data_IF_976024336779
#
_entry.id   IF_976024336779
#
_cell.length_a   1.000
_cell.length_b   1.000
_cell.length_c   1.000
_cell.angle_alpha   90.00
_cell.angle_beta   90.00
_cell.angle_gamma   90.00
#
_symmetry.space_group_name_H-M   'P 1'
#
loop_
_entity.id
_entity.type
_entity.pdbx_description
1 polymer ?
#
# COMPACT_ATOMS: atom_id res chain seq x y z
N UNK A 1 5.08 -18.62 19.52
CA UNK A 1 5.29 -16.85 19.72
C UNK A 1 4.32 -16.36 18.23
N UNK A 2 3.38 -15.60 18.33
CA UNK A 2 2.47 -14.57 17.73
C UNK A 2 3.23 -13.69 17.40
N UNK A 3 3.97 -13.13 16.38
CA UNK A 3 4.71 -11.88 16.55
C UNK A 3 3.80 -10.82 16.29
N UNK A 4 3.02 -10.25 17.16
CA UNK A 4 2.40 -9.19 16.84
C UNK A 4 2.79 -7.63 15.95
N UNK A 5 2.81 -7.78 15.13
CA UNK A 5 3.47 -6.33 14.38
C UNK A 5 3.06 -5.20 15.00
N UNK A 6 3.60 -4.09 15.26
CA UNK A 6 3.32 -2.79 16.27
C UNK A 6 2.08 -1.84 15.23
N UNK A 7 1.52 -1.67 15.65
CA UNK A 7 0.49 -1.16 15.07
C UNK A 7 0.98 0.63 14.93
N UNK A 8 1.32 1.01 13.86
CA UNK A 8 2.00 2.37 13.90
C UNK A 8 0.84 3.40 13.94
N UNK A 9 0.74 4.32 15.20
CA UNK A 9 -0.31 5.23 14.98
C UNK A 9 -0.07 6.33 14.33
N UNK A 10 1.52 7.11 14.41
CA UNK A 10 1.89 8.01 14.05
C UNK A 10 2.97 8.07 13.17
N UNK A 11 3.06 8.77 12.16
CA UNK A 11 4.28 8.70 11.05
C UNK A 11 5.08 9.75 11.71
N UNK A 12 6.70 9.88 11.14
CA UNK A 12 7.24 10.47 11.48
C UNK A 12 7.32 11.74 12.16
N UNK A 13 6.62 12.53 12.12
CA UNK A 13 6.24 14.21 12.27
C UNK A 13 4.63 14.54 13.04
N UNK A 14 4.28 13.10 13.59
CA UNK A 14 3.14 13.42 14.34
C UNK A 14 1.64 13.75 13.34
N UNK A 15 1.81 13.94 12.56
CA UNK A 15 0.75 14.19 11.16
C UNK A 15 -0.36 12.66 11.24
N UNK A 16 -1.42 12.81 11.47
CA UNK A 16 -2.46 11.81 11.25
C UNK A 16 -1.96 10.66 10.44
N UNK A 17 -1.86 9.69 10.58
CA UNK A 17 -1.24 8.78 9.32
C UNK A 17 -1.88 8.98 7.97
N UNK A 18 -3.00 9.17 7.90
CA UNK A 18 -3.68 9.08 6.42
C UNK A 18 -3.24 10.28 5.43
N UNK A 19 -2.95 11.52 5.94
CA UNK A 19 -2.91 12.73 5.44
C UNK A 19 -0.99 12.69 5.17
N UNK A 20 -0.28 11.95 6.26
CA UNK A 20 1.09 11.72 5.57
C UNK A 20 1.63 10.61 4.19
N UNK A 21 0.06 9.80 4.39
CA UNK A 21 0.34 8.58 3.38
C UNK A 21 -0.28 9.42 2.08
N UNK A 22 -1.07 10.32 1.96
CA UNK A 22 -1.48 10.64 0.45
C UNK A 22 -0.16 11.76 0.02
N UNK A 23 0.05 12.46 0.93
CA UNK A 23 0.79 13.86 0.72
C UNK A 23 2.36 12.82 0.24
N UNK A 24 2.54 11.92 0.77
CA UNK A 24 3.83 10.53 0.21
C UNK A 24 3.51 10.03 -0.78
N UNK A 25 2.39 9.75 -0.95
CA UNK A 25 1.58 9.13 -2.01
C UNK A 25 1.99 10.30 -3.93
N UNK A 26 1.91 11.48 -3.39
CA UNK A 26 1.77 12.76 -4.02
C UNK A 26 3.63 13.14 -4.54
N UNK A 27 4.36 13.08 -3.62
CA UNK A 27 5.39 13.40 -3.60
C UNK A 27 6.28 11.87 -4.84
N UNK A 28 5.69 10.88 -4.12
CA UNK A 28 6.21 9.91 -5.25
C UNK A 28 5.58 9.93 -6.42
N UNK A 29 4.42 10.22 -6.63
CA UNK A 29 3.96 9.71 -8.35
C UNK A 29 4.54 11.48 -9.06
N UNK A 30 4.67 12.35 -8.52
CA UNK A 30 6.09 13.46 -8.95
C UNK A 30 7.29 12.83 -9.21
N UNK A 31 8.12 12.34 -8.36
CA UNK A 31 9.10 11.83 -8.81
C UNK A 31 8.98 10.54 -9.90
N UNK A 32 8.24 9.27 -9.75
CA UNK A 32 8.26 8.69 -10.56
C UNK A 32 7.58 9.50 -11.98
N UNK A 33 6.86 10.44 -12.25
CA UNK A 33 6.51 11.59 -13.48
C UNK A 33 7.66 11.73 -14.13
N UNK A 34 8.74 12.58 -13.29
CA UNK A 34 9.86 13.11 -13.76
C UNK A 34 10.72 11.77 -14.02
N UNK A 35 11.00 11.02 -13.18
CA UNK A 35 11.39 9.90 -14.17
C UNK A 35 11.09 9.10 -15.23
N UNK A 36 9.81 8.97 -15.09
CA UNK A 36 8.88 8.04 -16.55
C UNK A 36 9.55 9.72 -17.89
N UNK A 37 9.38 10.47 -17.67
CA UNK A 37 9.80 11.53 -18.69
C UNK A 37 11.56 11.83 -18.90
N UNK A 38 12.22 11.46 -18.65
CA UNK A 38 13.75 10.82 -18.46
C UNK A 38 14.19 9.90 -19.24
N UNK A 39 13.22 8.42 -18.56
CA UNK A 39 13.36 7.52 -19.03
C UNK A 39 13.00 7.47 -21.00
N UNK A 40 11.81 8.10 -20.46
CA UNK A 40 11.54 7.84 -22.20
C UNK A 40 12.22 8.89 -23.25
N UNK A 41 12.74 10.10 -22.76
CA UNK A 41 13.10 10.83 -23.89
C UNK A 41 14.99 10.21 -24.03
N UNK A 42 15.62 9.60 -23.02
CA UNK A 42 16.57 8.53 -23.21
C UNK A 42 16.18 7.30 -24.19
N UNK A 43 15.12 6.42 -23.81
CA UNK A 43 15.26 5.57 -24.72
C UNK A 43 14.37 6.53 -26.74
N UNK A 44 13.66 7.16 -26.33
CA UNK A 44 13.62 7.86 -27.91
C UNK A 44 15.11 8.43 -28.54
N UNK A 45 15.81 8.86 -27.84
CA UNK A 45 17.24 9.11 -28.23
C UNK A 45 18.28 7.78 -28.61
N UNK A 46 17.30 6.87 -27.95
CA UNK A 46 18.49 5.49 -28.25
C UNK A 46 18.03 5.29 -29.21
N UNK A 47 17.00 4.89 -29.52
CA UNK A 47 16.11 4.71 -31.26
C UNK A 47 16.02 5.60 -32.28
N UNK A 48 16.87 6.77 -32.28
CA UNK A 48 17.25 7.68 -33.14
C UNK A 48 18.69 7.50 -33.48
N UNK A 49 19.25 6.89 -32.32
CA UNK A 49 20.74 6.56 -32.75
C UNK A 49 20.89 5.44 -34.14
N UNK A 50 21.79 5.67 -34.78
CA UNK A 50 21.87 5.08 -35.94
C UNK A 50 21.71 3.56 -36.33
N UNK A 51 21.38 3.02 -36.79
CA UNK A 51 20.96 1.57 -37.02
C UNK A 51 21.75 0.40 -37.46
N UNK A 52 22.92 0.83 -35.86
CA UNK A 52 24.12 -0.66 -35.84
C UNK A 52 22.93 -1.85 -35.09
N UNK A 53 22.87 -3.12 -35.82
CA UNK A 53 22.43 -4.14 -35.50
C UNK A 53 23.33 -5.03 -34.43
N UNK A 54 23.61 -4.44 -33.04
CA UNK A 54 24.21 -5.13 -32.15
C UNK A 54 23.18 -5.90 -31.38
N UNK A 55 23.88 -7.51 -31.02
CA UNK A 55 22.93 -8.24 -30.84
C UNK A 55 22.28 -7.88 -28.97
N UNK A 56 23.60 -7.20 -28.65
CA UNK A 56 23.28 -6.46 -27.10
C UNK A 56 22.18 -5.52 -27.22
N UNK A 57 22.03 -4.54 -28.64
CA UNK A 57 21.26 -2.89 -28.17
C UNK A 57 19.96 -4.20 -28.47
N UNK A 58 19.45 -4.91 -28.84
CA UNK A 58 17.86 -5.40 -28.42
C UNK A 58 17.47 -5.94 -27.13
N UNK A 59 18.82 -6.67 -26.57
CA UNK A 59 18.27 -6.85 -24.94
C UNK A 59 18.49 -6.07 -24.69
N UNK A 60 19.39 -5.28 -24.61
CA UNK A 60 19.00 -3.51 -23.33
C UNK A 60 17.68 -2.86 -23.80
N UNK A 61 17.32 -2.92 -25.01
CA UNK A 61 15.65 -1.98 -25.87
C UNK A 61 14.54 -2.97 -24.62
N UNK A 62 15.07 -3.94 -24.72
CA UNK A 62 13.98 -5.33 -24.29
C UNK A 62 13.68 -4.59 -22.46
N UNK A 63 15.32 -4.42 -22.23
CA UNK A 63 15.06 -4.49 -20.63
C UNK A 63 14.70 -2.66 -20.26
N UNK A 64 14.99 -1.75 -21.20
CA UNK A 64 14.77 -0.52 -20.83
C UNK A 64 13.03 -0.51 -21.40
N UNK A 65 12.29 -1.24 -21.96
CA UNK A 65 10.94 -1.05 -22.40
C UNK A 65 10.17 -1.88 -21.39
N UNK A 66 10.83 -2.78 -20.73
CA UNK A 66 9.96 -3.65 -19.41
C UNK A 66 10.27 -2.31 -18.36
N UNK A 67 11.34 -1.84 -18.08
CA UNK A 67 11.19 -0.39 -16.95
C UNK A 67 10.13 0.23 -17.18
N UNK A 68 9.97 1.08 -18.42
CA UNK A 68 9.32 2.00 -18.87
C UNK A 68 7.38 1.49 -18.54
N UNK A 69 7.63 0.16 -18.98
CA UNK A 69 5.81 -0.24 -18.16
C UNK A 69 5.79 -0.47 -17.20
N UNK A 70 6.89 -1.08 -16.67
CA UNK A 70 6.71 -0.94 -15.11
C UNK A 70 6.53 0.30 -14.07
N UNK A 71 6.99 1.29 -14.91
CA UNK A 71 7.12 2.56 -14.34
C UNK A 71 5.72 3.46 -14.68
N UNK A 72 5.20 3.02 -15.66
CA UNK A 72 3.92 3.73 -16.06
C UNK A 72 2.68 2.77 -15.02
N UNK A 73 2.76 1.31 -15.09
CA UNK A 73 2.16 0.85 -14.19
C UNK A 73 2.11 1.33 -12.91
N UNK A 74 3.45 1.60 -12.15
CA UNK A 74 3.79 2.12 -10.80
C UNK A 74 2.81 3.47 -10.45
N UNK A 75 2.95 4.30 -11.69
CA UNK A 75 2.17 5.60 -12.10
C UNK A 75 0.66 5.31 -11.12
N UNK A 76 0.52 4.28 -12.91
CA UNK A 76 -1.49 4.03 -12.19
C UNK A 76 -1.60 3.41 -11.23
N UNK A 77 -0.89 2.99 -9.96
CA UNK A 77 -1.29 2.32 -9.09
C UNK A 77 -1.19 3.42 -8.10
N UNK A 78 -0.41 4.59 -8.26
CA UNK A 78 -0.22 5.70 -7.18
C UNK A 78 -1.74 6.35 -7.29
N UNK A 79 -1.92 6.57 -8.44
CA UNK A 79 -3.14 7.50 -8.79
C UNK A 79 -4.26 6.73 -8.46
N UNK A 80 -4.45 5.52 -8.19
CA UNK A 80 -5.71 4.55 -7.87
C UNK A 80 -5.43 4.28 -6.37
N UNK A 81 -4.11 4.72 -5.74
CA UNK A 81 -3.88 4.75 -4.24
C UNK A 81 -4.26 6.20 -3.79
N UNK A 82 -3.84 7.31 -4.35
CA UNK A 82 -4.73 8.23 -3.95
C UNK A 82 -5.87 8.14 -4.05
N UNK A 83 -6.86 8.33 -5.16
CA UNK A 83 -8.22 8.03 -5.13
C UNK A 83 -9.08 7.07 -4.21
N UNK A 84 -8.11 5.95 -3.68
CA UNK A 84 -8.31 4.87 -2.24
C UNK A 84 -8.42 5.91 -1.49
N UNK A 85 -6.87 6.43 -0.56
CA UNK A 85 -7.30 7.37 0.22
C UNK A 85 -8.58 8.67 0.38
N UNK A 86 -8.41 8.98 -0.83
CA UNK A 86 -9.57 9.79 -0.85
C UNK A 86 -10.95 9.60 -0.15
N UNK A 87 -11.30 8.24 -1.15
CA UNK A 87 -12.89 8.25 -1.23
C UNK A 87 -13.27 7.14 0.34
N UNK A 88 -12.20 6.86 0.60
CA UNK A 88 -12.32 5.77 2.24
C UNK A 88 -13.23 4.90 2.09
N UNK A 89 -12.74 4.06 0.62
CA UNK A 89 -12.97 2.81 -0.07
C UNK A 89 -12.14 1.71 1.00
N UNK A 90 -12.29 1.14 1.71
CA UNK A 90 -11.60 -0.63 1.64
C UNK A 90 -11.46 -1.50 0.83
N UNK A 91 -12.00 -1.53 -0.01
CA UNK A 91 -12.01 -2.58 -1.46
C UNK A 91 -10.58 -1.83 -2.02
N UNK A 92 -10.56 -0.79 -2.25
CA UNK A 92 -9.54 -0.17 -3.09
C UNK A 92 -8.02 -0.20 -2.77
N UNK A 93 -8.02 0.35 -0.82
CA UNK A 93 -7.07 -0.03 -0.08
C UNK A 93 -6.17 -1.09 -0.30
N UNK A 94 -7.29 -2.37 -0.31
CA UNK A 94 -6.76 -3.70 0.49
C UNK A 94 -6.60 -4.38 -1.11
N UNK A 95 -7.03 -3.79 -2.57
CA UNK A 95 -6.16 -4.07 -3.94
C UNK A 95 -5.56 -3.68 -3.90
N UNK A 96 -4.74 -2.44 -3.59
CA UNK A 96 -3.43 -1.64 -3.96
C UNK A 96 -2.64 -2.38 -3.09
N UNK A 97 -2.67 -2.67 -1.79
CA UNK A 97 -2.06 -3.01 -0.72
C UNK A 97 -1.35 -4.88 -1.52
N UNK A 98 -2.55 -5.45 -2.10
CA UNK A 98 -2.37 -7.05 -2.87
C UNK A 98 -1.22 -6.62 -4.12
N UNK A 99 -1.42 -5.62 -5.08
CA UNK A 99 -0.57 -4.96 -5.84
C UNK A 99 0.45 -4.39 -5.78
N UNK A 100 0.86 -3.45 -4.12
CA UNK A 100 1.99 -3.12 -4.21
C UNK A 100 2.98 -4.39 -4.05
N UNK A 101 2.45 -5.26 -3.09
CA UNK A 101 3.44 -6.31 -2.90
C UNK A 101 4.15 -7.27 -3.97
N UNK A 102 3.45 -7.28 -5.01
CA UNK A 102 3.27 -7.98 -6.10
C UNK A 102 4.84 -7.09 -6.85
N UNK A 103 4.40 -5.54 -7.18
CA UNK A 103 5.21 -4.76 -7.77
C UNK A 103 6.86 -4.79 -7.04
N UNK A 104 6.60 -4.77 -5.93
CA UNK A 104 7.95 -4.74 -4.71
C UNK A 104 8.55 -6.23 -5.19
N UNK A 105 8.17 -7.19 -5.55
CA UNK A 105 8.84 -8.25 -5.51
C UNK A 105 9.25 -8.49 -6.68
N UNK A 106 8.56 -7.98 -8.05
CA UNK A 106 9.19 -7.47 -9.12
C UNK A 106 10.29 -7.00 -9.56
N UNK A 107 10.39 -6.00 -8.41
CA UNK A 107 11.07 -4.68 -8.49
C UNK A 107 12.69 -5.77 -7.87
N UNK A 108 12.43 -6.28 -7.07
CA UNK A 108 13.56 -7.14 -6.29
C UNK A 108 13.94 -8.12 -7.68
N UNK A 109 13.03 -8.76 -8.05
CA UNK A 109 13.92 -9.55 -9.10
C UNK A 109 14.80 -8.77 -10.46
N UNK A 110 14.23 -7.66 -10.46
CA UNK A 110 14.57 -6.89 -11.82
C UNK A 110 16.32 -6.11 -11.41
N UNK A 111 16.23 -5.73 -9.88
CA UNK A 111 17.64 -5.48 -9.51
C UNK A 111 18.42 -6.91 -9.43
N UNK A 112 18.10 -8.07 -9.15
CA UNK A 112 19.03 -8.89 -9.51
C UNK A 112 19.43 -9.54 -10.49
N UNK A 113 18.61 -8.97 -11.22
CA UNK A 113 19.07 -9.05 -13.15
C UNK A 113 19.95 -8.21 -13.19
N UNK A 114 20.02 -6.97 -12.63
CA UNK A 114 20.70 -5.67 -12.65
C UNK A 114 21.94 -5.77 -12.16
N UNK A 115 21.85 -6.44 -10.87
CA UNK A 115 23.21 -6.22 -10.33
C UNK A 115 24.00 -7.42 -11.09
N UNK A 116 23.07 -8.96 -11.55
CA UNK A 116 23.99 -9.72 -12.04
C UNK A 116 24.98 -9.43 -13.24
N UNK A 117 23.78 -8.34 -14.25
CA UNK A 117 24.30 -7.84 -15.07
C UNK A 117 25.13 -6.83 -14.88
N UNK A 118 25.23 -5.94 -13.88
CA UNK A 118 26.80 -5.09 -13.19
C UNK A 118 27.52 -5.73 -13.12
N UNK A 119 27.76 -7.04 -12.52
CA UNK A 119 28.95 -7.52 -12.18
C UNK A 119 29.66 -8.31 -13.42
N UNK A 120 28.76 -8.78 -14.44
CA UNK A 120 29.14 -9.42 -15.84
C UNK A 120 30.11 -8.26 -16.68
N UNK A 121 29.71 -7.26 -16.71
CA UNK A 121 30.41 -5.95 -16.87
C UNK A 121 31.64 -5.31 -16.27
N UNK A 122 31.45 -5.60 -15.10
CA UNK A 122 32.75 -5.31 -13.70
C UNK A 122 33.84 -6.37 -14.12
N UNK A 123 33.56 -7.94 -14.22
CA UNK A 123 34.44 -8.88 -14.81
C UNK A 123 35.37 -8.29 -15.76
N UNK A 124 34.87 -7.90 -17.08
CA UNK A 124 35.31 -7.72 -17.95
C UNK A 124 35.95 -6.64 -18.25
N UNK A 125 35.67 -5.88 -17.91
CA UNK A 125 36.58 -4.77 -17.38
C UNK A 125 37.82 -4.32 -16.48
N UNK A 126 37.56 -5.47 -15.79
CA UNK A 126 38.70 -5.75 -14.72
C UNK A 126 40.24 -5.57 -14.80
N UNK A 127 40.81 -5.73 -16.45
CA UNK A 127 41.86 -5.45 -16.87
C UNK A 127 42.47 -3.86 -17.35
N UNK A 128 41.37 -2.97 -17.11
CA UNK A 128 41.89 -1.47 -17.00
C UNK A 128 41.94 -0.55 -16.11
N UNK A 129 43.07 1.06 -15.99
CA UNK A 129 43.69 1.23 -14.91
C UNK A 129 42.50 1.88 -14.01
N UNK A 130 40.98 2.11 -15.18
CA UNK A 130 39.89 2.88 -14.65
C UNK A 130 38.82 2.05 -13.68
N UNK A 131 39.36 0.69 -13.33
CA UNK A 131 38.34 -0.29 -12.17
C UNK A 131 37.89 0.08 -10.89
N UNK A 132 38.99 1.50 -10.33
CA UNK A 132 38.66 2.03 -9.21
C UNK A 132 37.16 2.78 -9.31
N UNK A 133 36.82 3.23 -10.37
CA UNK A 133 35.84 4.29 -10.72
C UNK A 133 34.78 3.68 -10.48
N UNK A 134 34.33 1.99 -11.26
CA UNK A 134 33.50 1.52 -11.50
C UNK A 134 32.89 0.87 -9.99
N UNK A 135 33.92 0.29 -9.73
CA UNK A 135 33.92 -0.49 -7.66
C UNK A 135 32.86 0.53 -7.62
N UNK A 136 33.14 2.31 -7.06
CA UNK A 136 32.84 3.04 -6.57
C UNK A 136 31.26 2.96 -6.82
N UNK A 137 31.06 3.35 -8.24
CA UNK A 137 29.21 2.91 -8.89
C UNK A 137 28.83 1.95 -8.40
N UNK A 138 29.36 0.69 -8.45
CA UNK A 138 28.62 -0.34 -8.46
C UNK A 138 28.39 -0.15 -6.39
N UNK A 139 28.74 0.37 -5.62
CA UNK A 139 28.88 -0.23 -4.03
C UNK A 139 27.29 1.43 -4.43
N UNK A 140 27.66 2.52 -4.56
CA UNK A 140 26.64 3.14 -4.87
C UNK A 140 25.49 2.67 -5.11
N UNK A 141 25.44 2.18 -6.30
CA UNK A 141 24.08 1.48 -6.57
C UNK A 141 23.41 0.35 -5.75
N UNK A 142 24.08 -0.22 -5.47
CA UNK A 142 23.92 -1.38 -4.27
C UNK A 142 23.30 -0.69 -2.90
N UNK A 143 23.63 0.50 -2.64
CA UNK A 143 23.33 1.19 -1.33
C UNK A 143 21.59 2.10 -1.84
N UNK A 144 21.88 2.31 -3.19
CA UNK A 144 20.44 3.16 -3.53
C UNK A 144 19.59 1.77 -3.55
N UNK A 145 19.54 0.65 -3.97
CA UNK A 145 18.90 0.00 -3.79
C UNK A 145 18.47 -0.67 -2.75
N UNK A 146 19.40 -0.68 -2.02
CA UNK A 146 19.12 -1.35 -0.02
C UNK A 146 18.25 0.42 0.19
N UNK A 147 18.44 1.40 -0.06
CA UNK A 147 17.43 2.52 0.33
C UNK A 147 16.38 2.40 -0.06
N UNK A 148 16.22 2.09 -1.49
CA UNK A 148 14.76 1.55 -2.16
C UNK A 148 14.14 0.58 -1.58
N UNK A 149 14.41 -0.41 -1.44
CA UNK A 149 13.45 -1.76 -1.42
C UNK A 149 13.24 -1.27 0.46
N UNK A 150 14.30 -0.65 1.38
CA UNK A 150 13.55 -0.47 3.02
C UNK A 150 12.45 0.95 2.75
N UNK A 151 12.58 2.08 1.71
CA UNK A 151 11.56 2.84 1.77
C UNK A 151 10.09 2.02 1.06
N UNK A 152 10.38 0.93 0.30
CA UNK A 152 8.54 0.25 -0.20
C UNK A 152 7.74 -0.55 0.48
N UNK A 153 9.23 -0.88 1.59
CA UNK A 153 8.77 -2.25 2.69
C UNK A 153 8.20 -0.81 3.67
N UNK A 154 8.98 -0.06 4.26
CA UNK A 154 7.84 0.80 4.98
C UNK A 154 6.66 1.37 4.87
N UNK A 155 6.87 1.80 3.30
CA UNK A 155 5.11 2.50 2.49
C UNK A 155 4.42 1.24 2.52
N UNK A 156 4.80 -0.33 2.45
CA UNK A 156 3.99 -1.32 2.50
C UNK A 156 3.42 -1.48 3.99
N UNK A 157 4.36 -1.71 5.11
CA UNK A 157 3.53 -1.72 6.27
C UNK A 157 2.81 -0.17 7.01
N UNK A 158 2.82 0.84 6.41
CA UNK A 158 1.99 2.28 6.14
C UNK A 158 0.54 1.86 5.92
N UNK A 159 0.71 1.29 4.42
CA UNK A 159 -0.48 1.23 4.14
C UNK A 159 -1.69 -0.16 5.00
N UNK A 160 -0.89 -1.21 5.29
CA UNK A 160 -0.96 -2.81 6.21
C UNK A 160 -1.79 -1.56 7.44
N UNK A 161 -0.79 -0.59 8.23
CA UNK A 161 -1.19 -0.11 9.19
C UNK A 161 -2.27 0.35 9.17
N UNK A 162 -3.18 1.11 8.15
CA UNK A 162 -4.23 1.67 7.49
C UNK A 162 -5.52 1.15 7.79
N UNK A 163 -5.11 0.08 6.55
CA UNK A 163 -5.91 -1.15 6.16
C UNK A 163 -6.64 -1.50 7.81
N UNK A 164 -5.81 -1.97 8.62
CA UNK A 164 -5.98 -2.41 9.71
C UNK A 164 -6.91 -1.36 10.69
N UNK A 165 -6.36 -0.17 10.96
CA UNK A 165 -7.09 0.74 11.37
C UNK A 165 -8.93 1.16 10.91
N UNK A 166 -8.97 0.59 9.57
CA UNK A 166 -10.15 1.20 9.02
C UNK A 166 -11.15 0.28 9.20
N UNK A 167 -10.44 -0.75 9.48
CA UNK A 167 -11.48 -2.14 9.49
C UNK A 167 -11.94 -2.61 11.21
N UNK A 168 -10.67 -1.99 12.15
CA UNK A 168 -11.33 -1.67 13.47
C UNK A 168 -12.46 -1.34 13.50
N UNK A 169 -12.36 0.05 13.08
CA UNK A 169 -12.79 1.75 13.45
C UNK A 169 -14.34 1.19 13.25
N UNK A 170 -14.73 0.31 11.53
CA UNK A 170 -15.71 -0.07 11.43
C UNK A 170 -16.63 -0.94 12.84
N UNK A 171 -16.11 -1.77 13.56
CA UNK A 171 -16.78 -2.38 14.82
C UNK A 171 -16.54 -1.53 16.08
N UNK A 172 -16.55 0.05 16.35
CA UNK A 172 -16.97 0.69 17.32
C UNK A 172 -18.36 0.76 16.85
N UNK A 173 -18.88 -0.22 17.63
CA UNK A 173 -20.30 -0.70 18.53
C UNK A 173 -20.13 0.23 19.67
N UNK A 174 -20.61 1.52 19.19
CA UNK A 174 -21.47 2.12 20.94
C UNK A 174 -21.67 1.60 21.58
N UNK A 175 -21.37 0.94 22.75
CA UNK A 175 -21.94 0.20 23.59
C UNK A 175 -22.46 1.10 24.51
N UNK A 176 -23.96 1.94 23.62
CA UNK A 176 -25.04 2.03 24.49
C UNK A 176 -24.77 1.77 26.49
N UNK A 177 -24.03 2.44 27.17
CA UNK A 177 -23.74 2.62 28.63
C UNK A 177 -25.09 2.84 29.30
N UNK A 178 -26.24 4.29 28.95
CA UNK A 178 -27.26 4.56 29.02
C UNK A 178 -28.33 3.84 29.16
N UNK A 179 -28.14 3.12 28.34
CA UNK A 179 -29.53 1.93 28.18
C UNK A 179 -29.37 0.67 28.88
N UNK A 180 -27.90 0.39 29.40
CA UNK A 180 -27.71 -0.26 30.17
C UNK A 180 -28.13 -0.18 31.89
N UNK A 181 -28.12 1.61 32.29
CA UNK A 181 -28.66 1.93 33.00
C UNK A 181 -30.02 1.65 33.31
N UNK A 182 -30.67 2.10 32.21
CA UNK A 182 -32.58 2.06 32.33
C UNK A 182 -32.85 0.64 33.07
N UNK A 183 -32.47 -0.48 32.45
CA UNK A 183 -32.52 -2.04 33.03
C UNK A 183 -32.29 -2.29 34.46
N UNK A 184 -31.61 -1.52 34.71
CA UNK A 184 -30.99 -1.85 36.62
C UNK A 184 -32.20 -1.03 37.10
N UNK A 185 -32.67 -0.24 36.77
CA UNK A 185 -34.05 0.51 37.96
C UNK A 185 -35.07 -0.20 38.21
N UNK A 186 -35.63 -1.10 37.30
CA UNK A 186 -36.59 -1.91 37.00
C UNK A 186 -37.30 -3.23 37.74
N UNK A 187 -35.59 -3.70 38.14
CA UNK A 187 -35.54 -5.07 38.05
C UNK A 187 -35.59 -4.49 40.30
N UNK A 188 -35.49 -3.74 40.56
CA UNK A 188 -35.83 -3.43 42.17
C UNK A 188 -37.31 -3.65 42.90
N UNK A 189 -37.87 -3.15 41.49
CA UNK A 189 -39.32 -3.31 42.27
C UNK A 189 -40.22 -4.40 42.06
N UNK A 190 -39.88 -5.06 41.40
CA UNK A 190 -40.78 -6.53 40.72
C UNK A 190 -40.29 -8.35 41.78
N UNK A 191 -40.77 -8.33 42.41
CA UNK A 191 -40.75 -9.67 42.53
C UNK A 191 -40.98 -10.89 41.26
N UNK A 192 -40.26 -10.85 40.42
CA UNK A 192 -40.28 -12.07 39.58
C UNK A 192 -40.05 -13.43 40.24
N UNK A 193 -40.52 -14.21 40.92
CA UNK A 193 -40.85 -15.29 40.45
C UNK A 193 -40.71 -16.24 39.22
N UNK A 194 -39.00 -16.59 38.90
CA UNK A 194 -39.96 -17.56 37.97
C UNK A 194 -39.73 -18.43 38.19
N UNK A 195 -41.32 -18.82 37.41
CA UNK A 195 -41.76 -20.14 37.09
C UNK A 195 -41.35 -20.93 35.99
N UNK A 196 -41.00 -22.03 36.48
CA UNK A 196 -40.43 -22.99 35.38
C UNK A 196 -41.18 -22.99 34.22
N UNK A 197 -40.82 -23.27 32.90
CA UNK A 197 -41.56 -23.66 31.79
C UNK A 197 -40.96 -22.70 30.36
N UNK A 198 -40.32 -23.62 29.62
CA UNK A 198 -39.68 -23.29 28.23
C UNK A 198 -41.16 -22.87 27.37
N UNK A 199 -40.84 -21.65 26.59
CA UNK A 199 -41.19 -21.93 24.98
C UNK A 199 -40.84 -20.82 24.30
N UNK A 200 -40.37 -21.37 23.09
CA UNK A 200 -39.57 -20.02 22.24
C UNK A 200 -40.45 -18.99 21.61
N UNK A 201 -39.87 -17.81 21.64
CA UNK A 201 -40.22 -16.75 20.68
C UNK A 201 -39.19 -16.20 20.25
N UNK A 202 -39.02 -16.44 18.76
CA UNK A 202 -38.95 -15.62 17.16
C UNK A 202 -40.16 -14.55 17.67
N UNK A 203 -40.03 -13.59 16.66
CA UNK A 203 -41.34 -12.76 16.32
C UNK A 203 -41.88 -12.02 17.67
N UNK A 204 -41.06 -10.58 17.54
CA UNK A 204 -42.38 -10.00 17.89
C UNK A 204 -41.54 -8.38 17.71
N UNK A 205 -41.37 -8.02 16.23
CA UNK A 205 -40.82 -7.10 15.45
C UNK A 205 -42.39 -6.59 14.17
N UNK A 206 -43.30 -6.14 14.98
CA UNK A 206 -45.07 -5.45 13.99
C UNK A 206 -45.42 -4.52 15.54
N UNK A 207 -44.79 -3.39 15.54
CA UNK A 207 -46.29 -2.47 15.91
C UNK A 207 -46.17 -1.53 14.93
N UNK A 208 -47.49 -2.00 14.23
CA UNK A 208 -48.19 -0.48 13.92
C UNK A 208 -48.25 0.85 15.11
N UNK A 209 -48.35 1.69 14.58
CA UNK A 209 -49.00 3.07 15.02
C UNK A 209 -49.96 3.41 13.93
N UNK A 210 -51.09 2.78 14.48
CA UNK A 210 -52.89 3.59 13.67
C UNK A 210 -52.85 4.78 14.67
N UNK A 211 -53.61 5.22 14.15
CA UNK A 211 -54.56 6.51 14.26
C UNK A 211 -54.66 7.20 15.87
N UNK A 212 -54.18 8.35 15.90
CA UNK A 212 -55.15 9.28 17.06
C UNK A 212 -56.16 10.16 15.64
N UNK A 213 -57.62 10.03 16.05
CA UNK A 213 -58.44 11.63 15.47
C UNK A 213 -58.25 12.54 16.66
N UNK A 214 -58.81 13.79 16.12
CA UNK A 214 -59.34 14.63 16.75
C UNK A 214 -59.40 15.38 18.05
N UNK A 215 -58.31 16.48 18.33
CA UNK A 215 -59.24 17.61 19.11
C UNK A 215 -58.70 19.18 18.42
#
# INVERSE_FOLDING_TARGET
MRVELPVLARCCICLPLRYGLIVWGYIRLCISLFLLTGVTTGFAELLNRERRPDEDRTLYLGIVGTVIVLTFNDIVLNILFIIGGHKKNLKFLRAYYIYSIILWILMILLYILFTAQSFSWLQSLSGEENGMMYVWMVVLDFIVYVGHIAMQFYFILLIRSEVVKLTTNCEFRFVNHAAQLEMKYDIDGAKVTCGSGNTNVEDTCKMSHENDPEQ
#
